data_IF_370325225678
#
_entry.id   IF_370325225678
#
_cell.length_a   1.000
_cell.length_b   1.000
_cell.length_c   1.000
_cell.angle_alpha   90.00
_cell.angle_beta   90.00
_cell.angle_gamma   90.00
#
_symmetry.space_group_name_H-M   'P 1'
#
loop_
_entity.id
_entity.type
_entity.pdbx_description
1 polymer ?
#
# COMPACT_ATOMS: atom_id res chain seq x y z
N UNK A 1 -34.41 -40.57 -33.94
CA UNK A 1 -32.81 -40.47 -34.04
C UNK A 1 -32.73 -39.19 -33.40
N UNK A 2 -32.83 -38.87 -32.03
CA UNK A 2 -32.32 -36.98 -31.68
C UNK A 2 -31.63 -37.56 -30.31
N UNK A 3 -30.04 -37.43 -30.23
CA UNK A 3 -29.69 -37.86 -28.98
C UNK A 3 -28.22 -37.47 -28.97
N UNK A 4 -27.82 -37.38 -30.64
CA UNK A 4 -26.25 -37.05 -30.79
C UNK A 4 -25.65 -35.77 -30.99
N UNK A 5 -26.61 -34.87 -30.80
CA UNK A 5 -25.72 -33.63 -31.61
C UNK A 5 -25.84 -32.41 -29.90
N UNK A 6 -26.49 -32.87 -29.09
CA UNK A 6 -26.47 -32.12 -27.75
C UNK A 6 -25.22 -32.73 -27.35
N UNK A 7 -24.69 -33.52 -27.31
CA UNK A 7 -23.93 -34.31 -26.49
C UNK A 7 -21.64 -33.41 -27.02
N UNK A 8 -21.96 -32.93 -28.17
CA UNK A 8 -20.86 -32.55 -28.36
C UNK A 8 -21.18 -30.77 -28.02
N UNK A 9 -21.88 -30.26 -28.19
CA UNK A 9 -21.88 -28.44 -27.57
C UNK A 9 -21.60 -28.68 -26.02
N UNK A 10 -22.56 -29.69 -25.48
CA UNK A 10 -21.64 -29.98 -23.98
C UNK A 10 -19.92 -30.66 -23.33
N UNK A 11 -19.35 -30.75 -24.10
CA UNK A 11 -18.13 -31.12 -24.43
C UNK A 11 -17.31 -29.96 -24.83
N UNK A 12 -17.45 -28.90 -25.90
CA UNK A 12 -16.98 -27.92 -25.96
C UNK A 12 -16.94 -26.54 -24.86
N UNK A 13 -18.38 -26.87 -24.44
CA UNK A 13 -18.44 -25.81 -22.60
C UNK A 13 -17.45 -26.07 -21.50
N UNK A 14 -16.88 -27.36 -21.87
CA UNK A 14 -16.13 -28.15 -20.84
C UNK A 14 -14.74 -27.92 -21.07
N UNK A 15 -14.30 -27.02 -22.07
CA UNK A 15 -13.03 -26.76 -22.41
C UNK A 15 -12.80 -24.98 -22.23
N UNK A 16 -13.84 -24.16 -22.26
CA UNK A 16 -13.52 -22.97 -21.74
C UNK A 16 -13.81 -23.29 -20.14
N UNK A 17 -12.41 -23.38 -20.70
CA UNK A 17 -11.74 -23.14 -18.45
C UNK A 17 -12.00 -21.90 -18.08
N UNK A 18 -13.24 -21.83 -16.87
CA UNK A 18 -13.02 -20.62 -16.15
C UNK A 18 -12.10 -20.77 -15.45
N UNK A 19 -11.66 -19.08 -15.60
CA UNK A 19 -10.67 -18.36 -14.73
C UNK A 19 -10.68 -18.39 -13.86
N UNK A 20 -9.75 -19.90 -13.10
CA UNK A 20 -9.28 -20.08 -11.97
C UNK A 20 -8.14 -19.02 -11.88
N UNK A 21 -7.91 -17.80 -10.99
CA UNK A 21 -6.99 -17.43 -10.57
C UNK A 21 -5.66 -18.59 -10.70
N UNK A 22 -4.83 -17.97 -11.92
CA UNK A 22 -3.24 -18.36 -11.56
C UNK A 22 -2.93 -18.46 -10.35
N UNK A 23 -3.67 -19.36 -8.99
CA UNK A 23 -2.33 -20.08 -8.59
C UNK A 23 -1.33 -20.31 -9.13
N UNK A 24 -0.59 -19.61 -9.54
CA UNK A 24 0.73 -20.36 -9.63
C UNK A 24 1.41 -21.30 -8.85
N UNK A 25 0.77 -22.39 -9.45
CA UNK A 25 1.02 -23.58 -8.74
C UNK A 25 2.72 -23.39 -9.28
N UNK A 26 3.86 -23.27 -7.93
CA UNK A 26 5.12 -23.12 -7.81
C UNK A 26 5.59 -23.90 -9.36
N UNK A 27 5.94 -23.73 -10.45
CA UNK A 27 6.78 -24.21 -11.10
C UNK A 27 8.03 -24.16 -9.99
N UNK A 28 8.14 -25.77 -10.42
CA UNK A 28 9.68 -26.18 -10.04
C UNK A 28 10.73 -26.07 -10.83
N UNK A 29 11.01 -24.31 -10.57
CA UNK A 29 12.54 -24.19 -11.02
C UNK A 29 12.90 -24.55 -9.33
N UNK A 30 14.05 -24.68 -9.42
CA UNK A 30 15.04 -25.21 -8.32
C UNK A 30 15.18 -24.22 -7.08
N UNK A 31 14.41 -24.36 -6.14
CA UNK A 31 14.37 -22.88 -5.37
C UNK A 31 15.54 -22.99 -5.12
N UNK A 32 16.86 -21.69 -5.12
CA UNK A 32 18.25 -22.03 -4.81
C UNK A 32 18.40 -21.73 -3.42
N UNK A 33 19.22 -22.86 -2.84
CA UNK A 33 19.36 -23.25 -1.71
C UNK A 33 20.24 -21.76 -1.28
N UNK A 34 20.02 -22.09 0.17
CA UNK A 34 20.44 -21.05 0.93
C UNK A 34 21.81 -20.36 0.74
N UNK A 35 22.82 -20.89 0.65
CA UNK A 35 23.77 -21.53 0.11
C UNK A 35 24.26 -20.68 -1.09
N UNK A 36 23.84 -20.94 -2.18
CA UNK A 36 23.63 -20.23 -3.50
C UNK A 36 22.86 -18.96 -3.24
N UNK A 37 21.85 -18.55 -2.58
CA UNK A 37 21.46 -17.12 -2.46
C UNK A 37 22.61 -16.40 -1.53
N UNK A 38 23.39 -17.09 -0.59
CA UNK A 38 24.31 -16.03 0.13
C UNK A 38 25.70 -16.12 -0.94
N UNK A 39 25.97 -16.78 -2.06
CA UNK A 39 26.88 -16.56 -2.77
C UNK A 39 26.62 -14.86 -3.75
N UNK A 40 25.33 -15.57 -4.40
CA UNK A 40 24.78 -14.67 -5.09
C UNK A 40 24.44 -13.30 -4.68
N UNK A 41 23.71 -13.20 -3.54
CA UNK A 41 23.21 -11.54 -2.97
C UNK A 41 24.27 -10.94 -2.08
N UNK A 42 25.26 -11.78 -1.97
CA UNK A 42 26.34 -11.08 -0.68
C UNK A 42 27.47 -11.17 -0.94
N UNK A 43 28.28 -9.82 -0.43
CA UNK A 43 29.33 -9.55 -1.16
C UNK A 43 30.53 -10.51 -0.94
N UNK A 44 31.18 -10.76 -1.78
CA UNK A 44 32.35 -11.48 -1.62
C UNK A 44 33.64 -11.10 -1.20
N UNK A 45 34.29 -11.65 -0.03
CA UNK A 45 35.09 -10.06 0.76
C UNK A 45 35.74 -11.10 0.51
N UNK A 46 37.04 -10.35 -0.03
CA UNK A 46 38.92 -10.84 0.81
C UNK A 46 38.97 -10.61 2.46
N UNK A 47 39.65 -11.54 2.78
CA UNK A 47 40.04 -11.82 4.71
C UNK A 47 40.53 -10.26 4.64
N UNK A 48 41.26 -9.22 4.27
CA UNK A 48 41.83 -8.09 4.44
C UNK A 48 40.40 -6.69 4.34
N UNK A 49 39.46 -7.17 3.47
CA UNK A 49 38.29 -6.75 3.28
C UNK A 49 37.59 -6.91 4.66
N UNK A 50 37.17 -7.84 5.22
CA UNK A 50 36.46 -8.76 6.10
C UNK A 50 37.20 -8.09 7.46
N UNK A 51 38.29 -7.54 7.47
CA UNK A 51 38.90 -7.11 8.55
C UNK A 51 39.65 -5.81 8.82
N UNK A 52 38.98 -4.83 7.50
CA UNK A 52 38.91 -3.78 7.22
C UNK A 52 38.81 -3.14 8.92
N UNK A 53 39.48 -1.91 9.71
CA UNK A 53 39.28 -1.38 10.64
C UNK A 53 39.23 -2.62 12.17
N UNK A 54 39.58 -3.45 11.81
CA UNK A 54 39.66 -4.70 12.93
C UNK A 54 40.61 -4.36 13.90
N UNK A 55 40.79 -4.70 15.02
CA UNK A 55 41.97 -4.21 15.97
C UNK A 55 42.75 -6.33 15.88
N UNK A 56 43.83 -5.98 15.13
CA UNK A 56 44.21 -7.02 15.38
C UNK A 56 45.61 -7.14 16.61
N UNK A 57 45.50 -8.71 17.34
CA UNK A 57 46.58 -8.22 18.38
C UNK A 57 47.34 -9.85 18.36
N UNK A 58 48.11 -10.21 19.42
CA UNK A 58 48.85 -11.11 19.28
C UNK A 58 48.25 -12.35 19.00
N UNK A 59 48.80 -13.48 18.95
CA UNK A 59 48.83 -14.72 18.60
C UNK A 59 47.06 -15.31 18.00
N UNK A 60 47.14 -14.79 16.75
CA UNK A 60 45.94 -14.83 16.00
C UNK A 60 44.65 -14.74 16.26
N UNK A 61 44.52 -13.29 17.28
CA UNK A 61 43.46 -12.75 18.05
C UNK A 61 43.05 -11.54 17.32
N UNK A 62 41.71 -11.03 17.57
CA UNK A 62 41.04 -9.97 16.61
C UNK A 62 40.23 -9.84 17.67
N UNK A 63 39.34 -8.24 17.81
CA UNK A 63 38.44 -7.66 18.15
C UNK A 63 37.79 -6.20 17.50
N UNK A 64 36.82 -5.95 17.55
CA UNK A 64 36.06 -4.42 17.53
C UNK A 64 36.53 -4.67 15.53
N UNK A 65 35.43 -5.93 15.02
CA UNK A 65 35.55 -5.98 13.31
C UNK A 65 35.11 -5.18 13.35
N UNK A 66 34.59 -3.98 12.30
CA UNK A 66 33.41 -3.77 11.95
C UNK A 66 32.26 -4.22 11.12
N UNK A 67 32.87 -4.97 10.48
CA UNK A 67 31.63 -5.82 9.43
C UNK A 67 30.82 -6.46 9.91
N UNK A 68 31.31 -7.40 11.15
CA UNK A 68 30.24 -8.33 12.49
C UNK A 68 29.64 -7.24 12.65
N UNK A 69 29.79 -6.07 13.80
CA UNK A 69 28.71 -4.89 14.20
C UNK A 69 27.47 -4.33 12.67
N UNK A 70 27.96 -4.11 11.63
CA UNK A 70 27.55 -3.93 10.31
C UNK A 70 26.06 -5.38 10.00
N UNK A 71 26.51 -5.91 10.17
CA UNK A 71 25.45 -7.07 9.84
C UNK A 71 24.68 -7.23 11.05
N UNK A 72 25.14 -7.64 12.56
CA UNK A 72 24.24 -7.14 13.94
C UNK A 72 23.56 -6.16 13.45
N UNK A 73 23.87 -4.95 13.15
CA UNK A 73 22.61 -3.87 13.36
C UNK A 73 21.96 -4.21 12.13
N UNK A 74 22.11 -4.61 10.97
CA UNK A 74 21.03 -4.85 9.69
C UNK A 74 20.26 -6.14 10.11
N UNK A 75 20.74 -7.24 11.10
CA UNK A 75 19.99 -8.59 11.23
C UNK A 75 18.60 -7.89 12.36
N UNK A 76 18.94 -6.60 13.30
CA UNK A 76 18.26 -6.24 14.45
C UNK A 76 17.51 -5.35 13.61
N UNK A 77 17.63 -4.83 12.33
CA UNK A 77 16.48 -3.90 11.34
C UNK A 77 15.59 -4.82 10.70
N UNK A 78 16.37 -5.58 10.15
CA UNK A 78 15.55 -6.96 9.04
C UNK A 78 14.42 -7.91 10.08
N UNK A 79 15.17 -7.84 11.69
CA UNK A 79 14.28 -8.94 12.70
C UNK A 79 12.80 -7.95 13.02
N UNK A 80 13.79 -6.28 13.67
CA UNK A 80 12.05 -5.46 14.06
C UNK A 80 11.14 -5.24 12.80
N UNK A 81 11.85 -5.16 10.91
CA UNK A 81 10.59 -5.31 10.35
C UNK A 81 9.89 -6.52 9.78
N UNK A 82 10.71 -7.35 10.10
CA UNK A 82 10.28 -8.89 9.86
C UNK A 82 9.32 -9.39 10.89
N UNK A 83 9.61 -8.74 12.26
CA UNK A 83 8.91 -9.20 13.76
C UNK A 83 9.61 -10.44 14.01
N UNK A 84 10.43 -11.03 13.74
CA UNK A 84 11.08 -11.65 14.53
C UNK A 84 12.33 -11.10 15.74
N UNK A 85 12.08 -12.13 16.24
CA UNK A 85 12.70 -12.29 17.61
C UNK A 85 14.03 -12.64 17.64
N UNK A 86 15.17 -11.84 18.26
CA UNK A 86 16.46 -11.93 18.63
C UNK A 86 17.21 -12.09 20.14
N UNK A 87 18.03 -13.27 19.89
CA UNK A 87 18.39 -13.89 21.48
C UNK A 87 19.17 -12.37 22.03
N UNK A 88 19.01 -11.83 23.35
CA UNK A 88 20.03 -10.83 23.29
C UNK A 88 21.76 -10.43 23.16
N UNK A 89 22.05 -11.25 22.79
CA UNK A 89 23.07 -11.32 22.63
C UNK A 89 23.59 -10.85 21.07
N UNK A 90 22.16 -11.06 20.23
CA UNK A 90 22.38 -10.49 19.13
C UNK A 90 21.83 -8.98 18.75
N UNK A 91 21.57 -8.41 19.84
CA UNK A 91 21.05 -6.74 19.72
C UNK A 91 22.04 -6.07 20.38
N UNK A 92 22.70 -6.22 20.84
CA UNK A 92 24.06 -5.48 20.77
C UNK A 92 25.48 -6.03 20.50
N UNK A 93 26.23 -4.90 19.61
CA UNK A 93 27.54 -5.72 19.58
C UNK A 93 28.83 -5.60 20.63
N UNK A 94 29.71 -6.38 20.59
CA UNK A 94 30.44 -6.06 21.86
C UNK A 94 31.72 -5.81 21.24
N UNK A 95 32.50 -4.41 21.12
CA UNK A 95 33.64 -4.57 20.23
C UNK A 95 34.86 -4.87 21.34
N UNK A 96 34.98 -5.23 22.58
CA UNK A 96 35.90 -5.97 23.51
C UNK A 96 35.88 -7.36 23.63
N UNK A 97 34.69 -8.29 22.65
CA UNK A 97 34.78 -9.50 22.18
C UNK A 97 35.66 -9.80 21.38
N UNK A 98 36.96 -10.45 21.58
CA UNK A 98 37.89 -11.08 21.65
C UNK A 98 37.53 -12.62 20.65
N UNK A 99 37.85 -12.53 19.07
CA UNK A 99 37.88 -13.74 18.52
C UNK A 99 39.21 -14.28 17.83
N UNK A 100 39.30 -15.47 17.49
CA UNK A 100 40.07 -16.06 16.43
C UNK A 100 39.89 -15.51 15.34
N UNK A 101 40.94 -14.77 14.55
CA UNK A 101 41.23 -14.22 13.61
C UNK A 101 40.57 -15.18 12.18
N UNK A 102 41.25 -16.49 12.52
CA UNK A 102 40.97 -17.15 11.21
C UNK A 102 39.32 -18.00 11.44
N UNK A 103 38.29 -17.37 12.82
CA UNK A 103 37.23 -17.91 12.88
C UNK A 103 36.08 -16.40 12.21
N UNK A 104 36.78 -15.41 11.58
CA UNK A 104 36.07 -14.08 11.50
C UNK A 104 35.21 -14.08 10.09
N UNK A 105 36.21 -14.86 9.46
CA UNK A 105 35.44 -15.42 7.40
C UNK A 105 33.87 -16.31 7.81
N UNK A 106 34.22 -16.97 8.75
CA UNK A 106 32.93 -18.43 8.98
C UNK A 106 31.87 -17.57 9.80
N UNK A 107 32.48 -17.01 10.95
CA UNK A 107 31.16 -15.88 11.56
C UNK A 107 30.29 -14.64 11.16
N UNK A 108 31.00 -14.19 9.86
CA UNK A 108 30.65 -13.29 8.56
C UNK A 108 29.85 -14.27 7.87
N UNK A 109 30.43 -15.21 6.95
CA UNK A 109 28.99 -16.20 6.59
C UNK A 109 28.16 -16.32 7.04
N UNK A 110 27.86 -17.22 8.73
CA UNK A 110 27.07 -17.60 9.30
C UNK A 110 25.77 -16.47 9.70
N UNK A 111 26.55 -15.26 9.84
CA UNK A 111 25.75 -13.96 10.07
C UNK A 111 24.30 -13.66 8.35
N UNK A 112 25.78 -13.57 7.60
CA UNK A 112 24.85 -13.20 6.35
C UNK A 112 23.77 -13.98 6.01
N UNK A 113 23.93 -15.88 5.95
CA UNK A 113 23.06 -16.73 5.86
C UNK A 113 21.86 -17.01 7.10
N UNK A 114 21.98 -16.33 8.32
CA UNK A 114 20.93 -16.03 9.35
C UNK A 114 19.85 -14.74 8.76
N UNK A 115 20.79 -13.58 7.81
CA UNK A 115 19.45 -12.63 7.52
C UNK A 115 18.97 -13.56 6.23
N UNK A 116 19.70 -13.81 5.59
CA UNK A 116 18.65 -14.56 4.23
C UNK A 116 17.64 -15.33 4.69
N UNK A 117 17.51 -16.36 5.80
CA UNK A 117 17.19 -17.39 6.17
C UNK A 117 16.00 -16.31 7.19
N UNK A 118 15.92 -15.38 7.74
CA UNK A 118 15.36 -14.81 8.18
C UNK A 118 14.27 -14.46 7.26
N UNK A 119 14.68 -14.19 6.05
CA UNK A 119 14.02 -13.45 5.04
C UNK A 119 12.92 -14.13 4.54
N UNK A 120 13.86 -15.30 4.36
CA UNK A 120 12.61 -16.43 3.53
C UNK A 120 11.59 -16.88 4.60
N UNK A 121 11.78 -17.06 6.15
CA UNK A 121 10.62 -17.63 6.81
C UNK A 121 9.80 -16.33 6.79
N UNK A 122 9.93 -15.01 7.23
CA UNK A 122 9.12 -14.08 6.91
C UNK A 122 8.23 -14.12 5.48
N UNK A 123 8.69 -14.48 4.56
CA UNK A 123 8.04 -14.36 3.30
C UNK A 123 7.29 -16.04 2.22
N UNK A 124 8.08 -16.95 2.78
CA UNK A 124 7.76 -18.23 2.15
C UNK A 124 7.09 -18.97 2.96
N UNK A 125 6.91 -18.59 4.70
CA UNK A 125 7.06 -19.70 5.76
C UNK A 125 5.41 -19.30 6.60
N UNK A 126 4.74 -17.51 6.35
CA UNK A 126 4.27 -16.93 6.58
C UNK A 126 2.79 -17.66 7.23
N UNK A 127 2.64 -18.61 6.70
CA UNK A 127 1.11 -19.85 6.59
C UNK A 127 1.72 -21.04 6.93
N UNK A 128 2.85 -21.31 7.68
CA UNK A 128 3.28 -22.38 8.21
C UNK A 128 2.87 -22.18 9.51
N UNK A 129 2.54 -23.50 10.64
CA UNK A 129 2.33 -23.80 12.21
C UNK A 129 2.84 -22.81 12.45
N UNK A 130 2.62 -23.00 13.89
CA UNK A 130 3.47 -22.13 14.75
C UNK A 130 4.54 -22.96 14.86
N UNK A 131 4.64 -24.17 15.05
CA UNK A 131 5.78 -24.84 15.23
C UNK A 131 6.75 -24.76 14.65
N UNK A 132 6.52 -24.46 12.90
CA UNK A 132 7.64 -24.49 12.03
C UNK A 132 8.22 -22.69 12.27
N UNK A 133 7.69 -21.78 12.54
CA UNK A 133 8.54 -20.54 13.05
C UNK A 133 9.16 -20.71 14.76
N UNK A 134 8.51 -21.41 15.71
CA UNK A 134 9.31 -21.73 16.57
C UNK A 134 10.77 -22.67 16.63
N UNK A 135 10.46 -23.48 15.20
CA UNK A 135 12.06 -24.06 15.05
C UNK A 135 12.47 -23.45 14.29
N UNK A 136 12.29 -22.49 13.37
CA UNK A 136 13.16 -21.37 12.69
C UNK A 136 14.13 -20.33 13.77
N UNK A 137 12.99 -20.22 14.50
CA UNK A 137 13.28 -18.74 16.07
C UNK A 137 14.40 -19.60 16.70
N UNK A 138 14.44 -21.17 16.84
CA UNK A 138 15.64 -21.65 17.44
C UNK A 138 17.03 -22.37 16.79
N UNK A 139 16.33 -22.09 15.43
CA UNK A 139 17.81 -22.08 14.45
C UNK A 139 18.44 -21.15 14.55
N UNK A 140 17.75 -19.75 14.47
CA UNK A 140 18.55 -18.19 14.35
C UNK A 140 19.29 -17.83 15.37
N UNK A 141 18.67 -18.76 16.76
CA UNK A 141 19.09 -18.43 18.31
C UNK A 141 20.60 -19.05 18.01
N UNK A 142 20.47 -20.78 17.88
CA UNK A 142 21.69 -21.10 17.86
C UNK A 142 22.60 -20.65 16.74
N UNK A 143 22.36 -20.20 15.42
CA UNK A 143 23.66 -19.64 14.60
C UNK A 143 24.08 -18.15 15.11
N UNK A 144 23.42 -17.76 15.50
CA UNK A 144 23.70 -15.93 16.48
C UNK A 144 24.29 -16.07 18.13
N UNK A 145 24.12 -17.02 18.47
CA UNK A 145 25.03 -17.31 19.94
C UNK A 145 26.40 -18.13 19.31
N UNK A 146 26.23 -19.20 18.18
CA UNK A 146 27.42 -19.63 17.71
C UNK A 146 28.20 -18.49 17.44
N UNK A 147 27.96 -17.50 16.14
CA UNK A 147 28.55 -16.57 15.69
C UNK A 147 28.81 -15.51 16.75
N UNK A 148 28.89 -15.55 17.76
CA UNK A 148 28.83 -14.43 18.49
C UNK A 148 29.88 -14.97 20.09
N UNK A 149 29.20 -16.22 20.23
CA UNK A 149 30.33 -16.57 20.66
C UNK A 149 32.14 -17.24 20.91
N UNK A 150 32.85 -16.23 21.49
CA UNK A 150 34.13 -16.26 21.73
C UNK A 150 35.11 -17.41 21.42
N UNK A 151 34.09 -18.58 21.99
CA UNK A 151 34.89 -20.16 22.29
C UNK A 151 34.38 -20.89 21.54
N UNK A 152 33.48 -20.55 20.53
CA UNK A 152 32.99 -21.40 19.00
C UNK A 152 34.38 -21.63 17.92
N UNK A 153 34.64 -22.85 18.15
CA UNK A 153 35.63 -23.31 17.33
C UNK A 153 34.87 -23.24 15.51
N UNK A 154 35.69 -22.66 14.50
CA UNK A 154 35.63 -22.76 13.27
C UNK A 154 34.96 -24.35 13.09
N UNK A 155 35.41 -25.40 13.25
CA UNK A 155 34.04 -26.44 13.17
C UNK A 155 32.89 -26.36 13.56
N UNK A 156 32.43 -25.85 14.80
CA UNK A 156 30.99 -25.55 15.38
C UNK A 156 30.72 -24.41 14.21
N UNK A 157 31.35 -23.41 13.84
CA UNK A 157 30.23 -22.19 13.12
C UNK A 157 29.93 -22.46 11.55
N UNK A 158 31.22 -23.54 11.52
CA UNK A 158 30.04 -23.96 9.77
C UNK A 158 29.49 -25.13 10.05
N UNK A 159 29.31 -26.23 11.08
CA UNK A 159 28.38 -26.68 11.03
C UNK A 159 27.10 -26.50 11.60
N UNK A 160 27.16 -24.84 12.14
CA UNK A 160 26.10 -24.27 12.21
C UNK A 160 25.73 -23.71 11.09
N UNK A 161 26.32 -23.04 10.14
CA UNK A 161 25.89 -22.87 8.33
C UNK A 161 25.44 -23.48 7.92
N UNK A 162 26.37 -25.27 8.24
CA UNK A 162 25.03 -26.02 7.44
C UNK A 162 23.58 -26.22 7.57
N UNK A 163 23.78 -26.41 9.15
CA UNK A 163 22.66 -26.36 9.70
C UNK A 163 21.24 -25.80 8.95
N UNK A 164 22.14 -24.38 9.59
CA UNK A 164 20.64 -23.05 9.35
C UNK A 164 20.44 -23.19 7.22
N UNK A 165 21.02 -23.46 6.59
CA UNK A 165 21.14 -23.91 5.44
C UNK A 165 20.15 -25.36 5.38
N UNK A 166 20.02 -26.32 5.58
CA UNK A 166 19.30 -27.57 5.51
C UNK A 166 18.13 -27.44 6.31
N UNK A 167 17.66 -26.41 7.28
CA UNK A 167 16.76 -26.64 8.17
C UNK A 167 15.64 -26.06 7.25
N UNK A 168 16.06 -25.02 6.36
CA UNK A 168 14.75 -24.45 5.48
C UNK A 168 14.16 -25.36 4.63
N UNK A 169 14.76 -26.54 4.13
CA UNK A 169 13.81 -27.83 3.50
C UNK A 169 13.21 -28.73 4.29
N UNK A 170 13.69 -28.85 5.59
CA UNK A 170 12.32 -29.04 6.94
C UNK A 170 11.19 -28.68 7.24
N UNK A 171 11.30 -26.85 7.06
CA UNK A 171 10.55 -26.11 7.58
C UNK A 171 9.39 -26.17 6.63
N UNK A 172 9.83 -26.08 4.79
CA UNK A 172 8.92 -26.06 3.90
C UNK A 172 8.37 -27.30 3.94
N UNK A 173 8.37 -28.34 4.62
CA UNK A 173 7.81 -29.38 4.38
C UNK A 173 6.67 -29.91 5.45
N UNK A 174 7.00 -28.68 6.63
CA UNK A 174 6.02 -28.57 7.67
C UNK A 174 4.59 -28.12 7.16
N UNK A 175 3.51 -28.54 8.23
CA UNK A 175 2.31 -28.60 7.72
C UNK A 175 1.91 -26.92 7.72
N UNK A 176 0.90 -26.65 6.60
CA UNK A 176 0.32 -25.23 6.32
C UNK A 176 -0.72 -25.33 7.39
N UNK A 177 -1.00 -23.69 8.22
CA UNK A 177 -2.36 -23.85 9.22
C UNK A 177 -3.54 -23.91 8.31
N UNK A 178 -4.46 -25.04 8.87
CA UNK A 178 -5.76 -24.99 8.80
C UNK A 178 -6.28 -23.63 9.22
N UNK A 179 -8.06 -23.68 8.58
CA UNK A 179 -8.92 -23.01 8.89
C UNK A 179 -8.83 -22.51 10.74
N UNK A 180 -9.03 -23.60 11.22
CA UNK A 180 -9.55 -23.72 12.49
C UNK A 180 -8.15 -23.44 13.46
N UNK A 181 -7.22 -23.29 12.87
CA UNK A 181 -6.18 -23.05 13.68
C UNK A 181 -6.01 -21.97 13.85
N UNK A 182 -5.54 -21.36 15.36
CA UNK A 182 -5.07 -20.21 15.50
C UNK A 182 -4.40 -19.16 15.03
N UNK A 183 -4.50 -17.82 14.40
CA UNK A 183 -3.68 -17.13 13.33
C UNK A 183 -2.58 -16.94 14.34
N UNK A 184 -1.08 -16.98 13.74
CA UNK A 184 0.25 -16.84 14.27
C UNK A 184 0.07 -15.35 14.13
N UNK A 185 1.31 -14.97 14.49
CA UNK A 185 1.96 -13.57 14.53
C UNK A 185 2.10 -13.13 13.04
N UNK A 186 2.50 -13.70 12.41
CA UNK A 186 3.23 -13.78 10.77
C UNK A 186 1.79 -13.51 10.19
N UNK A 187 0.75 -13.84 10.06
CA UNK A 187 -0.11 -13.88 9.47
C UNK A 187 -1.37 -12.29 9.68
N UNK A 188 -1.25 -12.34 11.01
CA UNK A 188 -1.40 -10.88 11.72
C UNK A 188 -0.83 -10.06 11.06
N UNK A 189 0.20 -10.05 10.79
CA UNK A 189 0.94 -8.69 10.49
C UNK A 189 0.84 -8.53 9.25
N UNK A 190 0.45 -9.28 7.91
CA UNK A 190 -0.07 -8.89 6.73
C UNK A 190 -1.26 -8.24 6.82
N UNK A 191 -2.45 -9.25 7.88
CA UNK A 191 -3.57 -8.19 8.07
C UNK A 191 -3.15 -6.56 8.32
N UNK A 192 -2.39 -6.51 9.53
CA UNK A 192 -1.83 -5.16 10.33
C UNK A 192 -1.79 -4.28 9.28
N UNK A 193 -1.10 -4.75 8.02
CA UNK A 193 -0.63 -3.71 7.17
C UNK A 193 -1.53 -3.18 6.51
N UNK A 194 -2.80 -4.05 6.16
CA UNK A 194 -3.80 -3.35 5.15
C UNK A 194 -4.86 -2.74 6.29
N UNK A 195 -4.88 -3.07 7.56
CA UNK A 195 -5.52 -1.90 8.66
C UNK A 195 -4.50 -0.66 8.01
N UNK A 196 -3.38 -0.87 8.81
CA UNK A 196 -2.82 0.49 8.91
C UNK A 196 -3.20 1.23 7.53
N UNK A 197 -2.98 0.75 6.29
CA UNK A 197 -3.42 1.18 4.95
C UNK A 197 -4.78 1.93 5.05
N UNK A 198 -5.90 1.75 5.82
CA UNK A 198 -7.35 1.50 5.65
C UNK A 198 -7.38 2.83 6.74
N UNK A 199 -6.54 2.70 7.66
CA UNK A 199 -6.38 4.11 8.42
C UNK A 199 -5.91 5.14 7.57
N UNK A 200 -4.78 5.63 6.93
CA UNK A 200 -4.33 6.26 5.93
C UNK A 200 -5.43 6.80 5.37
N UNK A 201 -6.78 5.88 4.54
CA UNK A 201 -7.60 6.43 4.09
C UNK A 201 -8.58 7.45 4.65
N UNK A 202 -8.76 7.31 5.84
CA UNK A 202 -9.77 8.14 6.41
C UNK A 202 -8.72 9.91 6.66
N UNK A 203 -7.72 10.15 6.47
CA UNK A 203 -7.24 11.11 6.54
C UNK A 203 -6.80 11.74 5.16
N UNK A 204 -7.32 11.42 4.19
CA UNK A 204 -7.16 11.93 2.64
C UNK A 204 -7.96 12.10 1.85
N UNK A 205 -8.23 12.69 1.15
CA UNK A 205 -8.87 13.08 0.40
C UNK A 205 -8.75 12.20 -0.83
N UNK A 206 -10.37 12.06 -1.87
CA UNK A 206 -10.03 11.29 -3.00
C UNK A 206 -9.55 12.68 -3.83
N UNK A 207 -9.14 11.72 -5.11
CA UNK A 207 -8.57 12.80 -6.18
C UNK A 207 -8.45 11.74 -7.19
N UNK A 208 -9.34 11.98 -8.30
CA UNK A 208 -9.61 11.21 -9.88
C UNK A 208 -7.58 10.49 -10.11
N UNK A 209 -6.58 11.20 -9.98
CA UNK A 209 -5.47 10.94 -10.73
C UNK A 209 -4.78 9.83 -9.74
N UNK A 210 -5.52 9.59 -8.40
CA UNK A 210 -4.67 8.83 -7.64
C UNK A 210 -4.07 9.01 -6.71
N UNK A 211 -2.95 10.98 -6.51
CA UNK A 211 -2.49 10.80 -6.24
C UNK A 211 -2.54 11.58 -5.06
N UNK A 212 -3.98 10.67 -4.47
CA UNK A 212 -4.49 11.14 -3.13
C UNK A 212 -5.73 10.16 -3.26
N UNK A 213 -5.22 9.05 -1.99
CA UNK A 213 -7.01 8.23 -2.02
C UNK A 213 -7.37 8.38 -0.80
N UNK A 214 -8.66 8.68 -0.26
CA UNK A 214 -9.06 8.65 1.13
C UNK A 214 -10.71 9.09 1.15
N UNK A 215 -11.29 9.11 2.31
CA UNK A 215 -12.51 9.23 2.27
C UNK A 215 -12.38 10.51 3.18
N UNK A 216 -12.16 11.47 3.51
CA UNK A 216 -11.93 12.82 3.90
C UNK A 216 -12.86 13.66 3.26
N UNK A 217 -13.04 13.60 2.41
CA UNK A 217 -14.04 14.38 2.17
C UNK A 217 -15.21 13.53 1.80
N UNK A 218 -15.78 12.51 2.17
CA UNK A 218 -17.46 12.08 2.01
C UNK A 218 -17.85 12.45 3.27
N UNK A 219 -19.45 12.11 3.04
CA UNK A 219 -20.46 12.41 4.31
C UNK A 219 -19.70 11.96 5.63
N UNK A 220 -20.58 12.62 6.31
CA UNK A 220 -19.93 12.49 7.95
C UNK A 220 -19.65 10.78 8.39
N UNK A 221 -21.21 10.60 7.80
CA UNK A 221 -21.78 9.42 8.32
C UNK A 221 -20.50 7.96 7.79
N UNK A 222 -20.10 8.40 6.25
CA UNK A 222 -19.69 7.06 5.65
C UNK A 222 -18.00 7.03 6.82
N UNK A 223 -17.46 8.85 6.66
CA UNK A 223 -16.25 8.21 7.29
C UNK A 223 -16.48 7.87 8.93
N UNK A 224 -17.62 8.12 9.57
CA UNK A 224 -17.65 7.59 11.03
C UNK A 224 -17.86 6.59 11.14
N UNK A 225 -18.92 5.62 10.22
CA UNK A 225 -19.41 4.30 9.97
C UNK A 225 -17.53 3.53 9.75
N UNK A 226 -17.15 3.87 8.64
CA UNK A 226 -15.85 2.95 8.02
C UNK A 226 -15.15 3.22 9.43
N UNK A 227 -15.07 4.32 10.53
CA UNK A 227 -13.42 4.38 11.13
C UNK A 227 -14.12 3.65 12.20
N UNK A 228 -15.34 3.05 12.75
CA UNK A 228 -15.80 2.89 13.40
C UNK A 228 -15.83 0.97 13.09
N UNK A 229 -15.79 0.71 12.34
CA UNK A 229 -15.48 -0.62 11.39
C UNK A 229 -14.12 -1.00 11.47
N UNK A 230 -13.12 -0.05 10.88
CA UNK A 230 -11.40 -0.27 10.82
C UNK A 230 -11.14 -0.97 12.44
N UNK A 231 -11.76 0.23 13.41
CA UNK A 231 -11.18 0.26 15.04
C UNK A 231 -11.94 -1.38 15.53
N UNK A 232 -13.00 -1.60 15.34
CA UNK A 232 -13.62 -3.10 15.52
C UNK A 232 -12.81 -4.43 14.76
N UNK A 233 -12.48 -4.03 13.95
CA UNK A 233 -11.69 -5.13 12.87
C UNK A 233 -10.05 -5.12 13.70
N UNK A 234 -9.68 -3.93 13.65
CA UNK A 234 -8.37 -4.37 14.40
C UNK A 234 -8.18 -4.72 15.53
N UNK A 235 -9.47 -4.41 16.76
CA UNK A 235 -9.49 -4.93 17.91
C UNK A 235 -9.48 -5.95 17.72
N UNK A 236 -10.54 -7.17 16.42
CA UNK A 236 -10.61 -8.25 16.78
C UNK A 236 -9.82 -8.79 16.38
N UNK A 237 -8.90 -8.91 15.01
CA UNK A 237 -7.30 -9.18 14.54
C UNK A 237 -6.52 -9.54 15.54
N UNK A 238 -6.23 -8.32 16.19
CA UNK A 238 -5.18 -8.64 17.23
C UNK A 238 -5.46 -9.39 18.41
N UNK A 239 -6.95 -9.95 18.75
CA UNK A 239 -6.73 -10.99 19.82
C UNK A 239 -6.83 -12.66 19.78
N UNK A 240 -6.71 -13.48 20.00
CA UNK A 240 -6.90 -14.20 20.01
C UNK A 240 -7.72 -14.78 18.88
N UNK A 241 -7.68 -15.42 17.57
CA UNK A 241 -8.44 -15.41 16.48
C UNK A 241 -8.28 -16.82 15.73
N UNK A 242 -8.91 -17.56 15.39
CA UNK A 242 -9.21 -18.12 13.77
C UNK A 242 -8.40 -17.77 12.80
N UNK A 243 -8.05 -18.79 11.78
CA UNK A 243 -7.25 -18.13 10.43
C UNK A 243 -8.47 -18.16 9.87
N UNK A 244 -9.57 -18.46 9.98
CA UNK A 244 -10.73 -18.23 9.03
C UNK A 244 -11.11 -16.64 9.21
N UNK A 245 -11.51 -16.75 10.80
CA UNK A 245 -12.31 -15.49 11.18
C UNK A 245 -10.87 -14.12 11.03
N UNK A 246 -9.87 -14.41 10.71
CA UNK A 246 -8.82 -13.22 10.17
C UNK A 246 -9.11 -13.20 8.70
N UNK A 247 -8.97 -14.38 7.92
CA UNK A 247 -9.31 -13.95 6.59
C UNK A 247 -10.70 -12.99 6.55
N UNK A 248 -11.72 -13.55 7.54
CA UNK A 248 -13.16 -13.00 6.96
C UNK A 248 -12.90 -11.28 7.27
N UNK A 249 -12.32 -10.85 8.54
CA UNK A 249 -12.34 -9.54 9.08
C UNK A 249 -11.17 -8.98 7.75
N UNK A 250 -10.18 -9.37 6.93
CA UNK A 250 -9.60 -8.65 5.86
C UNK A 250 -10.78 -8.17 4.74
N UNK A 251 -11.40 -9.18 4.18
CA UNK A 251 -12.65 -9.36 3.76
C UNK A 251 -13.50 -8.37 3.85
N UNK A 252 -13.87 -8.77 5.17
CA UNK A 252 -14.53 -7.33 5.72
C UNK A 252 -14.03 -6.17 5.80
N UNK A 253 -12.38 -5.72 5.88
CA UNK A 253 -11.97 -4.68 6.24
C UNK A 253 -12.15 -4.13 5.17
N UNK A 254 -11.81 -5.02 3.49
CA UNK A 254 -11.59 -4.10 1.80
C UNK A 254 -13.04 -4.01 1.69
N UNK A 255 -13.81 -4.61 1.83
CA UNK A 255 -15.31 -4.62 1.27
C UNK A 255 -15.87 -3.39 1.83
N UNK A 256 -15.56 -2.81 3.07
CA UNK A 256 -15.56 -1.14 4.15
C UNK A 256 -15.06 -0.46 3.04
N UNK A 257 -14.05 -0.60 3.18
CA UNK A 257 -13.01 0.56 2.37
C UNK A 257 -13.20 1.05 1.01
N UNK A 258 -13.25 -0.41 0.05
CA UNK A 258 -14.06 -0.02 -1.46
C UNK A 258 -15.25 0.67 -1.72
N UNK A 259 -16.34 0.41 -0.89
CA UNK A 259 -17.67 0.62 -0.79
C UNK A 259 -17.47 2.50 -0.13
N UNK A 260 -16.82 2.31 0.69
CA UNK A 260 -16.55 4.13 0.81
C UNK A 260 -15.93 5.13 0.25
N UNK A 261 -15.40 4.23 -0.69
CA UNK A 261 -14.10 4.88 -1.60
C UNK A 261 -15.15 4.99 -2.70
N UNK A 262 -16.43 4.69 -2.96
CA UNK A 262 -17.34 4.21 -3.89
C UNK A 262 -18.59 5.12 -4.09
N UNK A 263 -18.95 5.86 -2.91
CA UNK A 263 -19.90 6.48 -2.49
C UNK A 263 -19.74 7.96 -3.05
N UNK A 264 -20.98 8.04 -3.35
CA UNK A 264 -21.09 9.45 -4.44
C UNK A 264 -21.23 10.20 -3.18
N UNK A 265 -20.85 11.43 -3.40
CA UNK A 265 -20.43 12.70 -2.62
C UNK A 265 -19.35 13.13 -2.35
N UNK A 266 -18.03 13.64 -2.96
CA UNK A 266 -17.13 14.33 -2.83
C UNK A 266 -17.01 15.70 -2.41
N UNK A 267 -16.90 15.75 -1.37
CA UNK A 267 -16.54 17.27 -0.59
C UNK A 267 -14.97 17.77 -1.39
N UNK A 268 -15.26 19.47 -1.83
CA UNK A 268 -13.95 19.84 -2.26
C UNK A 268 -12.91 19.46 -1.05
N UNK A 269 -11.54 18.95 -1.07
CA UNK A 269 -10.80 19.33 -0.34
C UNK A 269 -10.65 20.69 0.17
N UNK A 270 -10.14 21.33 1.05
CA UNK A 270 -9.36 22.58 1.33
C UNK A 270 -8.65 23.41 0.57
N UNK A 271 -7.36 22.26 -0.02
CA UNK A 271 -6.49 22.78 -0.47
C UNK A 271 -6.48 23.41 -1.57
N UNK A 272 -7.85 22.44 -2.42
CA UNK A 272 -8.15 22.74 -3.70
C UNK A 272 -9.24 23.90 -3.84
N UNK A 273 -9.97 24.19 -3.05
CA UNK A 273 -10.94 25.11 -2.90
C UNK A 273 -9.99 26.44 -2.67
N UNK A 274 -8.79 26.60 -1.82
CA UNK A 274 -8.08 27.30 -1.59
C UNK A 274 -7.09 28.39 -2.91
N UNK A 275 -6.62 27.21 -3.27
CA UNK A 275 -6.02 26.93 -4.22
C UNK A 275 -6.65 27.38 -5.81
N UNK A 276 -7.63 27.11 -5.93
CA UNK A 276 -8.26 27.46 -7.67
C UNK A 276 -9.68 28.48 -7.17
N UNK A 277 -10.26 28.16 -6.28
CA UNK A 277 -11.57 28.40 -6.33
C UNK A 277 -11.59 29.98 -5.95
N UNK A 278 -10.55 29.95 -4.59
CA UNK A 278 -10.33 31.24 -3.83
C UNK A 278 -9.36 32.67 -4.89
N UNK A 279 -8.60 31.83 -5.90
CA UNK A 279 -7.95 32.65 -6.68
C UNK A 279 -9.09 33.31 -7.65
N UNK A 280 -9.63 32.15 -7.91
CA UNK A 280 -10.68 32.84 -9.51
C UNK A 280 -11.82 33.89 -8.88
N UNK A 281 -11.93 33.92 -7.31
CA UNK A 281 -12.93 34.65 -6.85
C UNK A 281 -12.22 35.85 -6.44
N UNK A 282 -10.86 35.90 -6.18
CA UNK A 282 -10.05 37.29 -5.58
C UNK A 282 -9.27 37.94 -7.26
N UNK A 283 -9.48 36.95 -8.70
CA UNK A 283 -9.24 37.90 -9.65
C UNK A 283 -10.35 38.08 -10.42
N UNK A 284 -11.74 37.91 -10.26
CA UNK A 284 -12.84 38.59 -10.36
C UNK A 284 -13.16 39.72 -10.11
N UNK A 285 -12.57 39.73 -8.10
CA UNK A 285 -13.20 40.82 -7.19
C UNK A 285 -12.12 41.92 -7.87
N UNK A 286 -10.83 41.76 -8.53
CA UNK A 286 -10.17 42.69 -9.14
C UNK A 286 -10.67 43.11 -10.14
N UNK A 287 -10.85 42.46 -11.08
CA UNK A 287 -11.83 43.28 -12.42
C UNK A 287 -12.86 44.25 -12.08
N UNK A 288 -13.37 43.62 -10.77
CA UNK A 288 -14.64 44.61 -10.63
C UNK A 288 -14.12 45.90 -9.97
N UNK A 289 -13.21 45.85 -9.01
CA UNK A 289 -12.86 46.96 -8.63
C UNK A 289 -11.87 47.99 -9.44
N UNK A 290 -11.34 47.31 -10.83
CA UNK A 290 -10.71 48.07 -11.82
C UNK A 290 -11.51 48.91 -12.52
N UNK A 291 -13.16 47.82 -13.47
CA UNK A 291 -13.66 48.10 -14.12
C UNK A 291 -15.17 48.87 -13.62
N UNK A 292 -15.07 48.91 -11.96
CA UNK A 292 -16.26 50.06 -11.68
C UNK A 292 -16.67 50.97 -12.03
N UNK A 293 -15.42 52.28 -11.98
CA UNK A 293 -15.72 53.72 -12.57
C UNK A 293 -16.46 53.32 -13.78
N UNK A 294 -16.67 52.35 -14.92
CA UNK A 294 -17.22 52.54 -16.38
C UNK A 294 -18.35 51.74 -15.92
N UNK A 295 -19.01 51.25 -14.81
CA UNK A 295 -20.22 50.52 -14.79
C UNK A 295 -21.51 51.34 -14.24
N UNK A 296 -22.26 51.53 -14.76
CA UNK A 296 -23.79 52.06 -14.13
C UNK A 296 -23.66 51.65 -12.61
N UNK A 297 -24.45 52.34 -11.89
CA UNK A 297 -24.62 51.96 -10.07
C UNK A 297 -25.53 50.03 -9.98
N UNK A 298 -26.74 50.01 -11.18
CA UNK A 298 -27.01 48.62 -11.76
C UNK A 298 -26.18 47.47 -11.51
N UNK A 299 -25.01 47.43 -12.64
CA UNK A 299 -24.68 46.96 -13.42
C UNK A 299 -23.56 46.59 -11.85
N UNK A 300 -23.07 47.66 -11.18
CA UNK A 300 -21.96 47.08 -10.13
C UNK A 300 -22.73 46.24 -9.02
N UNK A 301 -23.89 46.79 -8.38
CA UNK A 301 -25.11 45.88 -7.92
C UNK A 301 -24.76 44.54 -8.27
N UNK A 302 -25.33 44.41 -9.52
CA UNK A 302 -25.21 42.85 -9.91
C UNK A 302 -23.96 42.65 -9.98
N UNK A 303 -22.71 42.97 -10.39
CA UNK A 303 -21.47 42.32 -10.00
C UNK A 303 -21.37 42.02 -8.63
N UNK A 304 -21.62 42.87 -7.84
CA UNK A 304 -21.41 42.52 -6.29
C UNK A 304 -22.20 41.15 -5.54
N UNK A 305 -23.56 41.56 -6.57
CA UNK A 305 -24.12 39.82 -6.07
C UNK A 305 -23.84 38.95 -6.50
N UNK A 306 -23.50 38.43 -7.91
CA UNK A 306 -23.04 37.65 -8.53
C UNK A 306 -21.48 36.75 -7.67
N UNK A 307 -20.62 37.71 -7.46
CA UNK A 307 -19.08 37.96 -6.44
C UNK A 307 -19.72 37.02 -5.22
N UNK A 308 -20.89 37.85 -4.31
CA UNK A 308 -21.45 37.16 -2.56
C UNK A 308 -21.61 36.00 -3.60
N UNK A 309 -22.58 35.31 -4.29
CA UNK A 309 -23.17 33.74 -4.56
C UNK A 309 -22.20 32.80 -4.61
N UNK A 310 -21.21 33.84 -5.85
CA UNK A 310 -19.74 32.67 -5.65
C UNK A 310 -19.14 32.64 -4.20
N UNK A 311 -18.75 33.43 -3.84
CA UNK A 311 -18.37 33.56 -2.33
C UNK A 311 -18.90 32.66 -1.50
N UNK A 312 -20.40 32.70 -1.10
CA UNK A 312 -21.05 32.12 -0.38
C UNK A 312 -21.35 30.90 -0.45
N UNK A 313 -21.46 29.91 -2.36
CA UNK A 313 -20.86 28.73 -2.43
C UNK A 313 -19.84 28.30 -1.79
N UNK A 314 -18.84 29.10 -2.08
CA UNK A 314 -17.31 28.55 -1.78
C UNK A 314 -16.97 28.55 0.11
N UNK A 315 -18.20 29.00 0.43
CA UNK A 315 -17.68 29.32 2.21
C UNK A 315 -18.72 28.26 2.77
N UNK A 316 -20.21 27.48 2.21
CA UNK A 316 -20.50 26.62 2.51
C UNK A 316 -20.13 25.16 2.73
N UNK A 317 -20.73 25.01 4.01
CA UNK A 317 -20.26 23.18 4.67
C UNK A 317 -20.02 22.49 3.85
N UNK A 318 -19.35 21.61 3.65
CA UNK A 318 -19.25 20.69 2.53
C UNK A 318 -19.66 20.59 0.96
N UNK A 319 -18.72 21.47 0.56
CA UNK A 319 -19.33 22.11 -0.71
C UNK A 319 -18.44 20.81 -1.75
N UNK A 320 -19.43 20.60 -3.14
CA UNK A 320 -18.48 19.64 -3.72
C UNK A 320 -17.58 20.29 -4.66
N UNK A 321 -16.76 19.61 -5.07
CA UNK A 321 -16.36 19.99 -6.76
C UNK A 321 -16.70 20.98 -7.80
N UNK A 322 -17.41 20.10 -8.24
CA UNK A 322 -18.60 20.94 -9.11
C UNK A 322 -19.73 22.14 -8.92
N UNK A 323 -20.26 21.96 -7.67
CA UNK A 323 -21.14 23.75 -6.74
C UNK A 323 -19.85 24.20 -7.00
N UNK A 324 -18.98 24.12 -6.46
CA UNK A 324 -17.78 25.33 -6.38
C UNK A 324 -17.15 25.66 -7.37
N UNK A 325 -16.85 24.48 -8.51
CA UNK A 325 -17.08 25.18 -9.66
C UNK A 325 -17.93 25.91 -11.09
N UNK A 326 -19.43 25.64 -10.62
CA UNK A 326 -20.17 26.28 -11.27
C UNK A 326 -20.85 27.75 -10.79
N UNK A 327 -20.70 28.00 -9.33
CA UNK A 327 -20.17 28.95 -9.35
C UNK A 327 -19.40 30.07 -9.66
N UNK A 328 -18.24 29.48 -10.02
CA UNK A 328 -17.52 30.30 -10.18
C UNK A 328 -17.62 30.37 -12.02
N UNK A 329 -18.18 29.38 -12.60
CA UNK A 329 -18.55 29.44 -13.98
C UNK A 329 -19.56 30.82 -14.28
N UNK A 330 -20.68 30.73 -13.37
CA UNK A 330 -21.68 31.37 -13.36
C UNK A 330 -21.49 33.15 -13.63
N UNK A 331 -20.11 33.69 -12.75
CA UNK A 331 -19.54 34.70 -12.26
C UNK A 331 -18.59 35.02 -12.98
N UNK A 332 -17.99 33.97 -13.87
CA UNK A 332 -17.02 34.08 -15.27
C UNK A 332 -17.86 34.89 -16.29
N UNK A 333 -18.85 33.76 -16.84
CA UNK A 333 -19.96 34.00 -17.53
C UNK A 333 -20.81 35.12 -17.51
N UNK A 334 -21.09 36.33 -16.87
CA UNK A 334 -21.53 37.20 -15.88
C UNK A 334 -20.70 38.57 -16.73
N UNK A 335 -19.08 38.30 -15.90
CA UNK A 335 -18.29 38.97 -16.50
C UNK A 335 -18.20 39.55 -17.91
N UNK A 336 -17.94 38.01 -18.73
CA UNK A 336 -18.24 38.09 -20.03
C UNK A 336 -19.20 38.51 -20.59
N UNK A 337 -20.42 38.97 -20.32
CA UNK A 337 -21.68 39.48 -20.71
C UNK A 337 -20.98 40.96 -20.25
N UNK A 338 -20.72 41.31 -19.37
CA UNK A 338 -20.44 42.72 -18.99
C UNK A 338 -18.95 42.94 -20.14
N UNK A 339 -18.48 42.51 -19.98
CA UNK A 339 -17.15 42.68 -21.50
C UNK A 339 -18.11 42.71 -22.44
N UNK A 340 -19.21 41.96 -23.17
CA UNK A 340 -19.90 42.09 -24.60
C UNK A 340 -20.30 43.78 -24.15
N UNK A 341 -20.83 44.29 -23.53
CA UNK A 341 -21.44 45.42 -23.18
C UNK A 341 -20.65 46.66 -22.87
N UNK A 342 -19.30 46.48 -22.66
CA UNK A 342 -18.65 47.55 -22.47
C UNK A 342 -17.10 46.73 -22.99
N UNK A 343 -16.91 47.29 -24.07
CA UNK A 343 -15.81 45.88 -24.85
C UNK A 343 -14.30 47.33 -24.31
N UNK A 344 -14.04 48.43 -24.76
CA UNK A 344 -13.30 49.11 -24.98
C UNK A 344 -12.96 49.17 -23.80
N UNK A 345 -13.89 49.24 -22.76
CA UNK A 345 -13.25 49.98 -21.00
C UNK A 345 -12.91 48.94 -20.53
N UNK A 346 -13.11 47.54 -20.90
CA UNK A 346 -13.05 46.21 -20.34
C UNK A 346 -11.26 45.68 -20.89
N UNK A 347 -11.20 46.22 -22.19
CA UNK A 347 -9.90 46.05 -23.26
C UNK A 347 -8.63 46.97 -22.66
N UNK A 348 -9.41 48.14 -22.04
CA UNK A 348 -8.11 49.11 -21.53
C UNK A 348 -7.74 48.59 -20.11
N UNK A 349 -8.63 48.27 -19.17
CA UNK A 349 -8.52 48.00 -17.89
C UNK A 349 -7.70 47.11 -17.77
N UNK A 350 -7.77 45.94 -18.65
CA UNK A 350 -7.29 44.83 -18.79
C UNK A 350 -5.73 44.09 -19.55
N UNK A 351 -5.71 45.78 -20.06
CA UNK A 351 -4.56 45.55 -21.39
C UNK A 351 -4.87 44.48 -22.40
N UNK A 352 -6.04 44.12 -22.79
CA UNK A 352 -5.81 43.24 -23.81
C UNK A 352 -6.16 44.27 -24.80
N UNK A 353 -5.57 42.89 -25.80
CA UNK A 353 -5.69 43.44 -27.47
C UNK A 353 -7.65 43.14 -28.20
N UNK A 354 -7.59 44.45 -29.24
CA UNK A 354 -9.05 44.49 -29.50
C UNK A 354 -9.57 42.84 -30.05
N UNK A 355 -10.55 42.65 -29.26
CA UNK A 355 -11.32 41.41 -29.52
C UNK A 355 -10.77 40.53 -28.89
N UNK A 356 -9.89 40.58 -27.91
CA UNK A 356 -9.10 39.73 -27.24
C UNK A 356 -9.97 39.03 -25.92
N UNK A 357 -10.26 37.37 -25.82
CA UNK A 357 -10.83 37.21 -24.38
C UNK A 357 -9.93 36.91 -23.41
N UNK A 358 -11.15 37.47 -21.96
CA UNK A 358 -10.47 37.64 -21.00
C UNK A 358 -10.09 36.05 -20.34
N UNK A 359 -8.44 35.82 -20.57
CA UNK A 359 -7.99 34.87 -20.07
C UNK A 359 -8.28 34.33 -18.60
N UNK A 360 -9.35 33.09 -18.64
CA UNK A 360 -9.51 32.27 -17.38
C UNK A 360 -8.64 31.56 -17.09
N UNK A 361 -8.66 31.37 -15.45
CA UNK A 361 -7.25 29.88 -15.04
C UNK A 361 -7.60 28.58 -15.69
N UNK A 362 -7.34 27.88 -16.56
CA UNK A 362 -8.13 26.45 -16.47
C UNK A 362 -7.72 25.70 -15.69
N UNK A 363 -8.73 25.02 -14.32
CA UNK A 363 -8.84 24.43 -13.44
C UNK A 363 -9.36 23.14 -13.60
N UNK A 364 -9.14 21.39 -13.33
CA UNK A 364 -9.65 20.33 -12.92
C UNK A 364 -10.48 20.37 -11.92
N UNK A 365 -11.66 20.09 -12.26
CA UNK A 365 -13.05 19.58 -11.80
C UNK A 365 -12.91 18.07 -11.25
N UNK A 366 -12.88 17.83 -9.95
CA UNK A 366 -12.78 16.64 -9.64
C UNK A 366 -13.82 16.07 -10.39
N UNK A 367 -13.98 14.21 -10.56
CA UNK A 367 -15.22 14.30 -10.57
C UNK A 367 -16.47 13.70 -9.04
N UNK A 368 -17.88 14.01 -9.03
CA UNK A 368 -17.90 13.51 -7.59
C UNK A 368 -18.54 12.29 -7.67
N UNK A 369 -18.53 11.41 -8.69
CA UNK A 369 -18.72 10.06 -9.04
C UNK A 369 -17.49 9.52 -9.33
N UNK A 370 -16.76 8.54 -7.90
CA UNK A 370 -15.44 8.22 -8.07
C UNK A 370 -15.59 6.81 -9.40
N UNK A 371 -14.41 6.91 -9.55
CA UNK A 371 -14.19 5.87 -11.23
C UNK A 371 -14.17 4.54 -10.82
N UNK A 372 -14.78 3.33 -10.43
CA UNK A 372 -14.43 1.98 -10.29
C UNK A 372 -13.33 1.73 -10.90
N UNK A 373 -13.16 2.18 -12.39
CA UNK A 373 -11.44 1.50 -12.89
C UNK A 373 -10.73 2.04 -12.18
N UNK A 374 -10.57 3.07 -11.54
CA UNK A 374 -9.52 4.01 -10.73
C UNK A 374 -9.15 3.29 -9.44
N UNK A 375 -10.63 2.81 -8.57
CA UNK A 375 -10.28 2.15 -8.11
C UNK A 375 -9.89 0.59 -7.54
N UNK A 376 -9.99 0.35 -8.44
CA UNK A 376 -9.77 -1.00 -8.94
C UNK A 376 -8.01 -1.24 -8.78
N UNK A 377 -7.31 -0.12 -9.66
CA UNK A 377 -6.24 0.43 -9.24
C UNK A 377 -5.17 0.01 -8.19
N UNK A 378 -5.88 0.08 -7.05
CA UNK A 378 -5.85 0.44 -5.82
C UNK A 378 -5.18 -0.98 -5.23
N UNK A 379 -3.76 -1.68 -5.19
CA UNK A 379 -3.31 -2.94 -5.30
C UNK A 379 -4.11 -3.85 -4.29
N UNK A 380 -3.28 -3.14 -2.82
CA UNK A 380 -3.55 -4.21 -1.52
C UNK A 380 -5.30 -3.61 -1.37
N UNK A 381 -6.45 -3.33 -2.14
CA UNK A 381 -7.62 -2.98 -1.41
C UNK A 381 -7.90 -4.34 -2.30
N UNK A 382 -7.59 -4.37 -3.43
CA UNK A 382 -8.60 -5.55 -4.69
C UNK A 382 -7.77 -6.64 -4.53
N UNK A 383 -6.60 -6.77 -3.81
CA UNK A 383 -5.76 -7.86 -4.16
C UNK A 383 -6.38 -8.83 -2.74
N UNK A 384 -6.31 -9.97 -2.57
CA UNK A 384 -6.14 -10.95 -1.32
C UNK A 384 -5.31 -10.45 -0.22
N UNK A 385 -5.25 -10.53 0.54
CA UNK A 385 -3.80 -10.10 1.19
C UNK A 385 -3.31 -11.35 1.55
N UNK A 386 -4.27 -12.72 1.14
CA UNK A 386 -3.30 -14.22 1.80
C UNK A 386 -3.62 -14.59 0.48
N UNK A 387 -2.45 -14.97 -0.12
CA UNK A 387 -2.11 -15.78 -1.53
C UNK A 387 -2.49 -17.42 -1.14
N UNK A 388 -2.96 -18.00 -0.27
CA UNK A 388 -3.75 -19.57 -0.37
C UNK A 388 -4.96 -19.29 0.44
N UNK A 389 -5.72 -20.37 0.29
CA UNK A 389 -7.43 -20.65 0.93
C UNK A 389 -6.94 -21.70 2.06
N UNK A 390 -6.99 -21.58 3.57
CA UNK A 390 -6.90 -22.97 4.25
C UNK A 390 -7.50 -23.80 4.15
N UNK A 391 -6.92 -24.74 4.40
CA UNK A 391 -7.85 -25.72 4.87
C UNK A 391 -9.03 -26.05 5.37
N UNK A 392 -10.45 -26.22 5.14
CA UNK A 392 -11.10 -26.28 5.82
C UNK A 392 -11.96 -24.96 6.27
N UNK A 393 -11.48 -24.19 4.85
CA UNK A 393 -12.33 -22.57 5.15
C UNK A 393 -13.50 -22.63 4.38
N UNK A 394 -14.51 -22.62 5.04
CA UNK A 394 -15.95 -22.18 4.93
C UNK A 394 -16.27 -20.95 4.94
N UNK A 395 -16.00 -19.88 4.08
CA UNK A 395 -16.88 -18.78 4.90
C UNK A 395 -18.11 -18.90 5.54
N UNK A 396 -18.65 -18.04 6.49
CA UNK A 396 -19.95 -17.86 7.97
C UNK A 396 -20.72 -17.18 6.70
N UNK A 397 -21.83 -17.49 6.78
CA UNK A 397 -23.38 -17.42 6.43
C UNK A 397 -23.86 -16.24 6.91
N UNK A 398 -22.84 -15.32 7.75
CA UNK A 398 -23.16 -14.50 8.28
C UNK A 398 -23.19 -12.75 7.46
N UNK A 399 -24.36 -12.19 7.41
CA UNK A 399 -24.16 -10.45 6.73
C UNK A 399 -23.57 -9.77 7.58
N UNK A 400 -22.50 -9.90 7.69
CA UNK A 400 -21.75 -8.66 9.07
C UNK A 400 -20.78 -7.86 8.08
N UNK A 401 -20.79 -8.31 6.75
CA UNK A 401 -19.94 -7.36 5.62
C UNK A 401 -20.43 -6.23 5.32
N UNK A 402 -19.89 -4.47 5.37
CA UNK A 402 -20.58 -3.51 4.92
C UNK A 402 -20.04 -4.07 3.70
N UNK A 403 -21.10 -3.41 2.84
CA UNK A 403 -21.09 -3.85 1.19
C UNK A 403 -21.60 -2.39 -0.04
N UNK A 404 -21.86 -1.23 1.34
CA UNK A 404 -22.69 -0.14 0.83
C UNK A 404 -22.78 1.06 1.81
N UNK A 405 -23.02 1.67 1.82
CA UNK A 405 -23.13 3.02 2.60
C UNK A 405 -24.45 3.98 2.57
N UNK A 406 -25.85 2.89 1.14
CA UNK A 406 -26.73 3.69 1.11
C UNK A 406 -26.99 4.60 0.60
N UNK A 407 -26.35 5.19 -0.69
CA UNK A 407 -25.98 6.44 -1.75
C UNK A 407 -27.00 7.09 -1.26
N UNK A 408 -26.82 7.94 -0.49
CA UNK A 408 -27.52 9.07 0.16
C UNK A 408 -28.10 9.26 1.32
N UNK A 409 -28.60 7.69 1.84
CA UNK A 409 -28.92 7.53 2.94
C UNK A 409 -27.77 7.23 3.94
N UNK A 410 -28.33 7.46 5.15
CA UNK A 410 -27.40 7.25 6.39
C UNK A 410 -27.41 5.91 6.84
N UNK A 411 -27.61 5.20 5.46
CA UNK A 411 -28.05 3.72 5.86
C UNK A 411 -26.64 2.69 5.98
N UNK A 412 -26.14 1.54 6.61
CA UNK A 412 -25.40 0.68 6.26
C UNK A 412 -26.05 -0.81 5.14
N UNK A 413 -25.43 -0.86 4.28
CA UNK A 413 -25.95 -1.99 3.42
C UNK A 413 -25.03 -3.31 3.94
N UNK A 414 -25.17 -4.47 4.47
CA UNK A 414 -24.96 -5.40 4.85
C UNK A 414 -25.13 -6.33 3.86
N UNK A 415 -24.03 -7.58 3.45
CA UNK A 415 -23.93 -8.79 2.71
C UNK A 415 -22.90 -9.76 3.48
N UNK A 416 -23.29 -10.74 2.59
CA UNK A 416 -22.12 -11.87 2.40
C UNK A 416 -20.77 -11.74 2.31
N UNK A 417 -19.96 -12.66 2.67
CA UNK A 417 -18.51 -12.79 2.07
C UNK A 417 -18.72 -13.57 0.68
N UNK A 418 -19.79 -14.03 -0.19
CA UNK A 418 -19.92 -14.17 -1.60
C UNK A 418 -19.91 -12.58 -2.18
N UNK A 419 -20.60 -12.04 -1.75
CA UNK A 419 -21.55 -10.43 -1.98
C UNK A 419 -20.10 -9.60 -2.09
N UNK A 420 -19.43 -10.05 -1.06
CA UNK A 420 -18.01 -9.07 -1.15
C UNK A 420 -17.23 -9.78 -2.67
N UNK A 421 -17.09 -10.71 -2.72
CA UNK A 421 -16.09 -11.48 -3.74
C UNK A 421 -16.28 -11.13 -4.78
N UNK A 422 -18.05 -11.15 -4.98
CA UNK A 422 -18.65 -10.49 -6.37
C UNK A 422 -18.16 -9.45 -6.97
N UNK A 423 -18.40 -8.93 -5.62
CA UNK A 423 -18.65 -7.41 -5.97
C UNK A 423 -16.67 -6.02 -6.22
N UNK A 424 -15.83 -7.01 -5.26
CA UNK A 424 -14.39 -7.09 -5.63
C UNK A 424 -14.00 -7.44 -6.96
N UNK A 425 -14.66 -8.56 -7.22
CA UNK A 425 -13.89 -9.27 -9.18
C UNK A 425 -14.88 -8.32 -9.96
N UNK A 426 -16.08 -8.03 -9.82
CA UNK A 426 -16.53 -6.69 -10.49
C UNK A 426 -15.92 -5.61 -10.69
N UNK A 427 -15.16 -5.10 -9.94
CA UNK A 427 -14.77 -3.72 -9.68
C UNK A 427 -13.16 -4.74 -10.37
N UNK A 428 -12.70 -4.96 -10.53
CA UNK A 428 -11.56 -5.90 -11.28
C UNK A 428 -11.73 -5.83 -12.55
N UNK A 429 -12.85 -6.51 -13.18
CA UNK A 429 -13.55 -6.78 -14.66
C UNK A 429 -13.85 -5.45 -15.03
N UNK A 430 -13.80 -3.72 -14.02
CA UNK A 430 -14.19 -2.72 -14.60
C UNK A 430 -12.87 -1.92 -15.20
N UNK A 431 -11.36 -2.76 -15.21
CA UNK A 431 -10.29 -2.19 -15.45
C UNK A 431 -10.20 -3.04 -16.80
N UNK A 432 -10.89 -3.99 -17.21
CA UNK A 432 -10.65 -4.51 -18.45
C UNK A 432 -11.44 -3.96 -20.10
N UNK A 433 -12.28 -3.28 -19.30
CA UNK A 433 -13.18 -2.56 -19.97
C UNK A 433 -12.82 -1.04 -20.81
N UNK A 434 -11.94 -0.62 -19.96
CA UNK A 434 -10.98 0.76 -20.11
C UNK A 434 -9.68 0.60 -20.69
N UNK A 435 -9.30 0.09 -21.41
CA UNK A 435 -7.78 -0.21 -21.96
C UNK A 435 -8.36 -0.20 -23.27
N UNK A 436 -8.07 1.16 -24.00
CA UNK A 436 -7.68 1.30 -25.35
C UNK A 436 -6.29 1.60 -25.26
N UNK A 437 -5.91 0.34 -26.14
CA UNK A 437 -4.32 -0.40 -26.30
C UNK A 437 -3.60 1.31 -26.79
N UNK A 438 -2.63 1.58 -26.10
CA UNK A 438 -1.74 2.87 -26.15
C UNK A 438 -0.70 2.05 -26.15
N UNK A 439 0.35 1.94 -27.10
CA UNK A 439 1.60 0.98 -26.83
C UNK A 439 2.53 1.51 -26.08
N UNK A 440 3.56 0.36 -25.55
CA UNK A 440 3.96 0.57 -24.39
C UNK A 440 5.38 2.37 -25.05
N UNK A 441 5.57 2.87 -24.24
CA UNK A 441 6.39 3.93 -24.49
C UNK A 441 7.56 3.69 -23.03
N UNK A 442 8.66 3.27 -23.06
CA UNK A 442 9.12 2.66 -21.85
C UNK A 442 9.20 3.64 -20.66
N UNK A 443 9.57 3.67 -19.55
CA UNK A 443 10.12 4.60 -18.17
C UNK A 443 11.69 3.83 -18.12
N UNK A 444 12.42 4.47 -17.86
CA UNK A 444 13.44 4.42 -17.45
C UNK A 444 13.26 4.68 -15.93
N UNK A 445 14.05 3.86 -15.22
CA UNK A 445 13.79 3.77 -13.79
C UNK A 445 14.97 4.73 -13.26
N UNK A 446 14.45 6.11 -13.25
CA UNK A 446 15.57 6.71 -12.09
C UNK A 446 15.93 6.66 -10.80
N UNK A 447 16.07 5.36 -10.57
CA UNK A 447 16.27 5.33 -8.36
C UNK A 447 17.72 6.34 -7.98
N UNK A 448 16.85 7.39 -7.72
CA UNK A 448 17.96 8.15 -6.61
C UNK A 448 18.46 7.36 -5.95
N UNK A 449 19.91 7.17 -5.72
CA UNK A 449 20.67 6.32 -4.62
C UNK A 449 20.45 7.12 -3.55
N UNK A 450 20.14 6.48 -2.50
CA UNK A 450 20.53 6.90 -1.32
C UNK A 450 21.51 6.35 -0.40
N UNK A 451 22.22 7.42 0.02
CA UNK A 451 23.87 6.64 0.55
C UNK A 451 23.22 5.93 1.95
N UNK A 452 23.10 4.80 1.97
CA UNK A 452 22.93 4.15 3.29
C UNK A 452 23.06 2.72 2.84
N UNK A 453 24.31 1.74 2.82
CA UNK A 453 24.60 0.46 2.22
C UNK A 453 24.02 -0.16 3.44
N UNK A 454 22.63 -0.49 3.74
CA UNK A 454 22.50 -2.13 4.20
C UNK A 454 22.74 -3.71 3.72
N UNK A 455 23.33 -4.45 4.16
CA UNK A 455 23.84 -5.71 3.75
C UNK A 455 23.05 -6.30 3.33
N UNK A 456 22.00 -6.42 3.72
CA UNK A 456 20.84 -6.93 3.95
C UNK A 456 19.90 -5.95 3.24
N UNK A 457 19.86 -6.43 1.19
CA UNK A 457 19.12 -5.60 0.86
C UNK A 457 18.08 -6.54 -0.84
N UNK A 458 16.82 -6.93 0.25
CA UNK A 458 16.14 -7.58 -0.08
C UNK A 458 14.76 -6.77 -0.50
N UNK A 459 14.91 -5.65 -1.94
CA UNK A 459 13.94 -5.40 -2.76
C UNK A 459 12.66 -6.49 -3.88
#
# INVERSE_FOLDING_TARGET
MKNKILASLLAMLMLANVGAPAIASASSESEASLMEEYQDNMPQLSESEMLEGATVLEENKVKNVPLMQAYQEDLVTLAEDRAFELPPQAQRYNPDTIYDLDSIAPRIKLLGLTGIFIHRCSTELIYKVQAAHSKAAGEVAIALVTAFNPFASVDDIEAACERISNVMDELVQMPDLTADDFATIYLKKVFNKDVREAKKLLNKYYRDDLSEVGVKGKRDFVRTSLMQEINDIAKKGNSQIQVKDLIELDARLKSACQAALLERDIYASPKWLSGTIDKEIRDARNIKNKTSKYLTTEERNAFEKELRKATDVRRAKDVSYQRAAEGVYILRDYINELRAKHPQEFESVLALREGEAISWREFNVQSEIPDPARIAKIVWLNSPSFDFLPDGFTPSDNEEIIVGYGNNENKLQYGSYETYTNNRDRLRASEEIVAPDFGDEGQENNQTVNEGYLIFNFN
#
